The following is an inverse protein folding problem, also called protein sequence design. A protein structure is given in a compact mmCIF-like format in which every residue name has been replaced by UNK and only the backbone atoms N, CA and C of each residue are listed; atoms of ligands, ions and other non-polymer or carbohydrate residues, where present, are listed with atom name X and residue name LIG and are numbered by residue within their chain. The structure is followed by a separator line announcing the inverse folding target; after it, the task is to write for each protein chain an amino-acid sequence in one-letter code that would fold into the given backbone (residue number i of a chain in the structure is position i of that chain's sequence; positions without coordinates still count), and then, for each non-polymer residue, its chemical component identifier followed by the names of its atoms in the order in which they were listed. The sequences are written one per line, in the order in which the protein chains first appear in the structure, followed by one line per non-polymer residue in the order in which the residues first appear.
data_IF_509019432384
#
_entry.id   IF_509019432384
#
_cell.length_a   1.000
_cell.length_b   1.000
_cell.length_c   1.000
_cell.angle_alpha   90.00
_cell.angle_beta   90.00
_cell.angle_gamma   90.00
#
_symmetry.space_group_name_H-M   'P 1'
#
loop_
_entity.id
_entity.type
_entity.pdbx_description
1 polymer ?
#
# COMPACT_ATOMS: atom_id res chain seq x y z
N UNK A 1 0.12 10.64 -10.49
CA UNK A 1 0.24 9.29 -11.17
C UNK A 1 -0.47 9.35 -12.35
N UNK A 2 0.34 8.74 -13.26
CA UNK A 2 0.06 8.24 -15.07
C UNK A 2 -0.95 7.49 -15.00
N UNK A 3 -2.48 8.01 -15.98
CA UNK A 3 -3.76 7.36 -16.05
C UNK A 3 -3.53 5.59 -17.07
N UNK A 4 -2.02 5.32 -17.57
CA UNK A 4 -1.65 4.21 -17.61
C UNK A 4 -1.05 3.48 -16.80
N UNK A 5 -0.78 4.05 -15.32
CA UNK A 5 0.27 3.61 -14.94
C UNK A 5 -1.43 2.89 -13.59
N UNK A 6 -2.13 3.82 -13.08
CA UNK A 6 -3.18 3.86 -12.64
C UNK A 6 -4.13 2.74 -12.87
N UNK A 7 -4.83 2.55 -14.37
CA UNK A 7 -5.20 1.25 -15.26
C UNK A 7 -4.70 -0.23 -15.47
N UNK A 8 -3.38 0.23 -15.27
CA UNK A 8 -2.51 -0.96 -15.08
C UNK A 8 -2.58 -1.62 -13.70
N UNK A 9 -2.96 -1.09 -12.62
CA UNK A 9 -2.96 -1.04 -11.13
C UNK A 9 -3.81 -1.72 -10.84
N UNK A 10 -5.28 -1.24 -11.84
CA UNK A 10 -6.42 -1.28 -11.34
C UNK A 10 -6.96 -2.54 -11.98
N UNK A 11 -6.27 -3.08 -13.20
CA UNK A 11 -6.35 -4.38 -13.69
C UNK A 11 -5.44 -5.70 -13.16
N UNK A 12 -4.47 -5.26 -12.58
CA UNK A 12 -4.25 -6.50 -11.74
C UNK A 12 -4.62 -6.60 -10.42
N UNK A 13 -5.55 -5.71 -9.42
CA UNK A 13 -6.29 -6.05 -8.37
C UNK A 13 -7.51 -6.61 -8.81
N UNK A 14 -8.04 -6.33 -9.79
CA UNK A 14 -9.21 -7.13 -10.57
C UNK A 14 -8.95 -8.69 -11.11
N UNK A 15 -7.69 -8.62 -11.45
CA UNK A 15 -6.65 -10.07 -11.45
C UNK A 15 -6.33 -10.64 -10.94
N UNK A 16 -5.71 -10.36 -9.48
CA UNK A 16 -4.84 -11.62 -8.80
C UNK A 16 -6.12 -10.82 -7.32
N UNK A 17 -6.61 -9.88 -7.55
CA UNK A 17 -7.32 -9.61 -6.11
C UNK A 17 -8.84 -9.81 -5.91
N UNK A 18 -9.63 -10.13 -6.74
CA UNK A 18 -10.90 -10.40 -6.84
C UNK A 18 -11.64 -8.48 -6.93
N UNK A 19 -10.96 -7.83 -6.94
CA UNK A 19 -11.45 -6.38 -6.89
C UNK A 19 -12.39 -6.15 -7.80
N UNK A 20 -13.48 -5.27 -7.11
CA UNK A 20 -14.61 -5.39 -7.99
C UNK A 20 -15.68 -3.97 -7.50
N UNK A 21 -16.03 -3.29 -8.45
CA UNK A 21 -17.47 -1.82 -8.46
C UNK A 21 -18.12 -2.77 -7.29
N UNK A 22 -18.47 -1.55 -6.53
CA UNK A 22 -19.97 -1.71 -5.65
C UNK A 22 -21.18 -1.48 -6.71
N UNK A 23 -22.01 -1.45 -6.01
CA UNK A 23 -23.61 -0.87 -6.49
C UNK A 23 -23.47 0.60 -6.91
N UNK A 24 -22.90 1.43 -6.24
CA UNK A 24 -22.81 2.66 -5.93
C UNK A 24 -21.48 3.29 -6.36
N UNK A 25 -20.45 2.60 -6.39
CA UNK A 25 -19.11 3.37 -6.52
C UNK A 25 -18.08 2.92 -7.11
N UNK A 26 -17.83 3.75 -8.53
CA UNK A 26 -16.90 3.03 -9.47
C UNK A 26 -15.31 2.18 -8.97
N UNK A 27 -14.89 1.59 -9.43
CA UNK A 27 -13.58 0.88 -9.76
C UNK A 27 -12.69 2.16 -9.20
N UNK A 28 -12.50 3.11 -10.06
CA UNK A 28 -11.89 4.08 -10.85
C UNK A 28 -12.00 4.94 -8.94
N UNK A 29 -12.99 5.24 -8.98
CA UNK A 29 -12.84 6.19 -7.18
C UNK A 29 -12.64 5.45 -5.98
N UNK A 30 -13.21 3.93 -5.87
CA UNK A 30 -12.30 3.40 -4.95
C UNK A 30 -11.17 3.26 -4.56
N UNK A 31 -10.59 3.32 -5.88
CA UNK A 31 -9.05 2.94 -6.07
C UNK A 31 -8.15 4.31 -5.93
N UNK A 32 -8.88 5.22 -6.20
CA UNK A 32 -8.35 6.94 -6.50
C UNK A 32 -8.58 7.34 -4.57
N UNK A 33 -9.53 6.43 -3.72
CA UNK A 33 -10.03 7.14 -2.44
C UNK A 33 -8.85 6.32 -2.13
N UNK A 34 -8.36 5.03 -1.72
CA UNK A 34 -7.67 4.24 -1.12
C UNK A 34 -5.74 4.66 -1.69
N UNK A 35 -5.69 5.18 -2.67
CA UNK A 35 -4.32 5.99 -3.41
C UNK A 35 -3.91 7.46 -2.36
N UNK A 36 -5.00 7.91 -2.36
CA UNK A 36 -5.55 9.33 -1.18
C UNK A 36 -5.08 9.26 -0.43
N UNK A 37 -5.44 7.80 0.05
CA UNK A 37 -5.10 7.72 1.71
C UNK A 37 -3.86 7.60 2.15
N UNK A 38 -3.17 6.29 1.38
CA UNK A 38 -2.40 5.72 1.54
C UNK A 38 -0.90 7.29 1.07
N UNK A 39 -1.45 8.09 0.42
CA UNK A 39 -0.07 8.96 0.08
C UNK A 39 -0.15 10.25 0.93
N UNK A 40 -1.24 10.63 1.47
CA UNK A 40 -1.28 12.19 2.20
C UNK A 40 -1.00 11.48 4.03
N UNK A 41 -1.87 10.70 3.85
CA UNK A 41 -1.72 10.84 5.40
C UNK A 41 -2.78 11.49 6.19
N UNK A 42 -3.65 11.87 5.47
CA UNK A 42 -4.69 13.23 5.57
C UNK A 42 -5.64 12.84 6.57
N UNK A 43 -6.13 13.69 7.43
CA UNK A 43 -7.69 13.35 8.17
C UNK A 43 -9.07 12.29 6.95
N UNK A 44 -9.36 11.32 7.55
CA UNK A 44 -10.54 10.78 6.76
C UNK A 44 -11.18 12.11 6.81
N UNK A 45 -11.62 12.57 7.33
CA UNK A 45 -12.30 13.83 7.23
C UNK A 45 -12.21 14.42 5.66
N UNK A 46 -10.76 15.08 5.23
CA UNK A 46 -10.53 15.92 4.01
C UNK A 46 -10.73 14.31 2.83
N UNK A 47 -10.64 13.57 3.07
CA UNK A 47 -11.54 12.42 2.05
C UNK A 47 -12.48 12.28 1.84
N UNK A 48 -13.47 12.21 2.84
CA UNK A 48 -15.25 12.42 2.70
C UNK A 48 -15.26 13.73 2.04
N UNK A 49 -15.04 14.65 2.41
CA UNK A 49 -14.92 16.39 1.50
C UNK A 49 -14.94 16.15 -0.14
N UNK A 50 -13.62 15.52 0.25
CA UNK A 50 -13.13 15.45 -1.17
C UNK A 50 -13.95 14.74 -2.40
N UNK A 51 -14.34 13.38 -2.01
CA UNK A 51 -15.21 12.60 -2.49
C UNK A 51 -16.58 12.62 -2.43
N UNK A 52 -16.91 13.37 -2.03
CA UNK A 52 -18.56 13.57 -1.31
C UNK A 52 -19.40 12.35 -1.04
N UNK A 53 -18.00 11.86 0.03
CA UNK A 53 -18.50 10.14 0.29
C UNK A 53 -18.45 10.16 2.16
N UNK A 54 -19.48 9.23 1.89
CA UNK A 54 -20.16 9.38 4.06
C UNK A 54 -18.38 8.89 4.56
N UNK A 55 -18.13 8.83 5.96
CA UNK A 55 -16.71 8.24 6.66
C UNK A 55 -16.85 6.67 6.82
N UNK A 56 -18.16 6.34 6.78
CA UNK A 56 -18.26 4.94 6.59
C UNK A 56 -18.36 4.04 5.11
N UNK A 57 -18.23 4.88 4.26
CA UNK A 57 -17.78 4.37 2.82
C UNK A 57 -16.70 4.30 2.49
N UNK A 58 -15.43 5.50 2.87
CA UNK A 58 -14.47 5.79 2.66
C UNK A 58 -13.64 4.83 3.38
N UNK A 59 -14.50 3.95 5.12
CA UNK A 59 -13.50 3.30 5.56
C UNK A 59 -13.72 2.16 5.19
N UNK A 60 -14.66 1.55 4.58
CA UNK A 60 -14.95 0.10 4.03
C UNK A 60 -14.53 -0.23 2.41
N UNK A 61 -13.89 0.87 1.93
CA UNK A 61 -13.24 1.18 0.54
C UNK A 61 -11.93 0.95 1.04
N UNK A 62 -11.67 1.72 2.19
CA UNK A 62 -9.73 1.45 2.40
C UNK A 62 -9.89 0.01 3.07
N UNK A 63 -10.59 -0.48 3.90
CA UNK A 63 -10.25 -1.81 3.99
C UNK A 63 -10.46 -3.17 3.14
N UNK A 64 -11.27 -2.62 1.99
CA UNK A 64 -11.31 -3.63 1.23
C UNK A 64 -10.24 -3.60 0.51
N UNK A 65 -9.56 -2.93 -0.62
CA UNK A 65 -8.74 -2.41 -1.18
C UNK A 65 -7.28 -2.94 0.08
N UNK A 66 -7.15 -3.05 1.54
CA UNK A 66 -6.02 -3.19 2.27
C UNK A 66 -6.06 -4.44 2.06
N UNK A 67 -7.22 -5.45 2.07
CA UNK A 67 -7.27 -6.79 2.75
C UNK A 67 -7.01 -7.52 0.81
N UNK A 68 -7.05 -6.62 -0.13
CA UNK A 68 -6.93 -7.51 -1.48
C UNK A 68 -5.41 -7.39 -1.88
N UNK A 69 -4.67 -6.00 -1.24
CA UNK A 69 -3.23 -5.69 -1.57
C UNK A 69 -2.42 -6.71 -0.76
N UNK A 70 -2.86 -6.74 0.71
CA UNK A 70 -2.47 -7.55 1.73
C UNK A 70 -2.54 -9.14 1.42
N UNK A 71 -3.30 -9.36 0.46
CA UNK A 71 -3.68 -10.72 0.65
C UNK A 71 -2.34 -11.35 -0.52
N UNK A 72 -2.13 -12.93 -0.21
CA UNK A 72 -0.92 -13.95 -0.27
C UNK A 72 -0.83 -13.75 -1.69
N UNK A 73 -2.03 -13.52 -2.64
CA UNK A 73 -1.63 -13.59 -4.26
C UNK A 73 -1.44 -12.24 -4.97
N UNK A 74 -1.69 -11.14 -4.02
CA UNK A 74 -1.44 -9.80 -4.68
C UNK A 74 0.11 -9.85 -3.63
N UNK A 75 0.20 -9.94 -2.81
CA UNK A 75 1.23 -9.72 -1.68
C UNK A 75 2.72 -10.03 -2.37
N UNK A 76 2.56 -11.54 -3.30
CA UNK A 76 3.54 -12.48 -2.97
C UNK A 76 4.31 -11.71 -4.39
N UNK A 77 3.38 -11.12 -5.42
CA UNK A 77 3.49 -11.12 -6.39
C UNK A 77 4.57 -9.77 -6.89
N UNK A 78 4.88 -8.86 -5.95
CA UNK A 78 5.17 -7.13 -5.71
C UNK A 78 6.09 -7.42 -4.62
N UNK A 79 5.74 -8.10 -3.57
CA UNK A 79 6.81 -8.29 -2.29
C UNK A 79 7.30 -9.53 -2.22
N UNK A 80 8.65 -9.37 -2.39
CA UNK A 80 9.86 -10.53 -2.46
C UNK A 80 10.80 -10.43 -1.24
N UNK A 81 10.29 -11.23 0.07
CA UNK A 81 11.62 -11.29 0.74
C UNK A 81 12.91 -11.82 0.42
N UNK A 82 13.98 -11.02 0.63
CA UNK A 82 15.19 -11.70 0.57
C UNK A 82 15.11 -13.07 1.14
N UNK A 83 15.93 -14.03 -0.11
CA UNK A 83 16.10 -15.46 0.27
C UNK A 83 16.70 -15.96 1.52
N UNK A 84 18.01 -15.11 1.89
CA UNK A 84 18.23 -14.84 3.06
C UNK A 84 18.13 -14.67 4.10
N UNK A 85 16.40 -13.75 4.46
CA UNK A 85 16.57 -13.55 5.62
C UNK A 85 17.50 -12.47 6.30
N UNK A 86 18.36 -11.93 5.71
CA UNK A 86 19.25 -11.30 6.33
C UNK A 86 18.79 -9.51 5.72
N UNK A 87 19.50 -8.57 6.98
CA UNK A 87 19.30 -7.44 7.16
C UNK A 87 20.53 -6.87 5.79
N UNK A 88 19.81 -5.86 5.39
CA UNK A 88 20.72 -5.56 3.96
C UNK A 88 22.08 -5.07 4.04
N UNK A 89 23.20 -5.13 3.36
CA UNK A 89 24.36 -5.46 3.87
C UNK A 89 25.00 -3.98 4.15
N UNK A 90 24.29 -2.81 3.12
CA UNK A 90 24.68 -1.81 3.71
C UNK A 90 24.64 -1.09 5.34
N UNK A 91 23.30 -2.15 6.19
CA UNK A 91 23.13 -1.77 7.07
C UNK A 91 24.22 -2.45 8.55
N UNK A 92 24.65 -3.98 8.01
CA UNK A 92 25.35 -4.62 8.54
C UNK A 92 26.45 -4.46 9.11
N UNK A 93 26.95 -2.87 8.41
CA UNK A 93 28.36 -2.95 8.88
C UNK A 93 28.51 -1.47 9.40
N UNK A 94 27.15 -0.61 10.23
CA UNK A 94 27.04 0.85 10.23
C UNK A 94 26.94 0.57 11.79
N UNK A 95 27.63 0.69 12.59
CA UNK A 95 27.70 0.60 14.08
C UNK A 95 26.43 1.02 14.62
N UNK A 96 26.22 2.62 14.05
CA UNK A 96 24.86 3.33 14.60
C UNK A 96 23.72 2.59 13.78
N UNK A 97 23.39 2.00 13.16
CA UNK A 97 22.03 1.46 12.61
C UNK A 97 22.45 -0.11 12.81
N UNK A 98 22.65 -0.81 13.03
CA UNK A 98 23.04 -2.83 13.16
C UNK A 98 22.04 -2.74 14.84
N UNK A 99 22.49 -1.78 15.61
CA UNK A 99 21.51 -2.18 16.80
C UNK A 99 19.74 -2.31 16.62
N UNK A 100 19.44 -1.27 15.56
CA UNK A 100 18.27 -0.95 15.46
C UNK A 100 17.51 -2.14 14.14
N UNK A 101 18.53 -3.08 13.54
CA UNK A 101 18.18 -3.16 12.08
C UNK A 101 18.58 -4.74 12.28
N UNK A 102 19.25 -5.49 13.72
CA UNK A 102 19.41 -6.74 13.51
C UNK A 102 18.23 -7.87 14.07
N UNK A 103 18.31 -9.05 13.12
CA UNK A 103 17.01 -9.61 12.63
C UNK A 103 16.06 -8.82 11.79
N UNK A 104 15.98 -7.85 11.32
CA UNK A 104 14.91 -7.03 10.47
C UNK A 104 15.24 -7.92 9.32
N UNK A 105 13.78 -8.55 8.76
CA UNK A 105 13.68 -9.20 7.54
C UNK A 105 13.00 -8.06 6.69
N UNK A 106 13.72 -7.10 5.94
CA UNK A 106 13.33 -6.20 5.39
C UNK A 106 13.19 -6.25 4.23
N UNK A 107 11.75 -6.08 3.39
CA UNK A 107 11.33 -5.90 2.04
C UNK A 107 12.21 -4.23 1.48
N UNK A 108 12.59 -3.86 2.26
CA UNK A 108 12.70 -2.33 2.28
C UNK A 108 14.36 -2.89 1.73
N UNK A 109 14.50 -1.77 0.35
CA UNK A 109 15.93 -1.29 -0.50
C UNK A 109 16.44 -0.38 -0.04
N UNK A 110 16.12 -0.27 1.54
CA UNK A 110 17.04 0.52 2.42
C UNK A 110 16.51 1.71 2.34
N UNK A 111 15.46 2.45 1.87
CA UNK A 111 15.01 3.69 2.11
C UNK A 111 14.70 4.09 3.38
N UNK A 112 15.60 5.20 4.13
CA UNK A 112 15.14 5.47 4.94
C UNK A 112 14.34 6.25 4.73
N UNK A 113 13.32 6.62 5.77
CA UNK A 113 12.26 7.55 6.18
C UNK A 113 12.38 8.26 7.19
N UNK A 114 12.84 9.44 7.35
CA UNK A 114 12.90 10.49 8.79
C UNK A 114 11.29 10.17 9.70
N UNK A 115 11.97 9.86 10.56
CA UNK A 115 10.62 9.66 11.90
C UNK A 115 10.81 11.31 12.30
N UNK A 116 9.59 11.92 12.17
CA UNK A 116 9.34 13.33 12.58
C UNK A 116 9.00 13.51 13.94
#
# INVERSE_FOLDING_TARGET
MSKLVFRHLQRELLLYGGFSHTKHISMDEQLAIFLRLCRDGDSSHTICEGFQRSPDTVSKIFHCLLDITTSKPFYTRYVRFPRDGHTPQKWRYSKIFFPFFEGCIGAIDGTHIEAF
#
